data_IF_696742907193
#
_entry.id   IF_696742907193
#
_cell.length_a   1.000
_cell.length_b   1.000
_cell.length_c   1.000
_cell.angle_alpha   90.00
_cell.angle_beta   90.00
_cell.angle_gamma   90.00
#
_symmetry.space_group_name_H-M   'P 1'
#
loop_
_entity.id
_entity.type
_entity.pdbx_description
1 polymer ?
#
# COMPACT_ATOMS: atom_id res chain seq x y z
N UNK A 1 20.81 11.23 -3.57
CA UNK A 1 19.83 10.23 -2.26
C UNK A 1 19.34 11.11 -2.34
N UNK A 2 17.67 11.22 -3.20
CA UNK A 2 16.47 11.74 -3.09
C UNK A 2 15.54 11.08 -1.71
N UNK A 3 15.02 12.06 -0.91
CA UNK A 3 14.49 12.04 -0.04
C UNK A 3 13.42 10.77 -0.18
N UNK A 4 13.45 10.01 0.87
CA UNK A 4 12.23 8.40 1.02
C UNK A 4 11.23 9.42 1.48
N UNK A 5 10.19 9.82 0.65
CA UNK A 5 8.87 10.33 1.69
C UNK A 5 7.96 9.31 0.86
N UNK A 6 6.95 9.32 2.17
CA UNK A 6 5.56 8.97 2.38
C UNK A 6 4.52 9.80 1.29
N UNK A 7 3.88 8.80 0.70
CA UNK A 7 3.19 10.06 -0.34
C UNK A 7 1.97 10.07 0.59
N UNK A 8 0.91 10.93 -0.47
CA UNK A 8 -0.57 11.67 0.31
C UNK A 8 -1.23 10.30 0.44
N UNK A 9 -2.71 10.37 0.99
CA UNK A 9 -3.20 9.54 1.19
C UNK A 9 -4.45 8.95 0.17
N UNK A 10 -4.35 7.91 -0.76
CA UNK A 10 -5.38 7.64 -2.00
C UNK A 10 -6.07 6.76 -1.18
N UNK A 11 -7.39 7.35 -1.26
CA UNK A 11 -8.51 7.21 -0.92
C UNK A 11 -9.27 6.04 -1.93
N UNK A 12 -9.65 4.52 -1.91
CA UNK A 12 -9.42 3.53 -2.73
C UNK A 12 -11.18 3.48 -3.42
N UNK A 13 -12.08 4.46 -2.59
CA UNK A 13 -13.34 4.70 -3.01
C UNK A 13 -13.39 5.65 -3.50
N UNK A 14 -13.06 6.93 -3.38
CA UNK A 14 -12.88 8.19 -4.31
C UNK A 14 -11.78 8.67 -5.23
N UNK A 15 -10.79 8.17 -4.63
CA UNK A 15 -9.49 8.50 -6.02
C UNK A 15 -9.53 8.04 -6.97
N UNK A 16 -10.09 6.54 -6.62
CA UNK A 16 -9.66 5.64 -8.17
C UNK A 16 -10.80 6.39 -9.74
N UNK A 17 -11.06 7.49 -9.65
CA UNK A 17 -11.81 7.94 -10.78
C UNK A 17 -11.11 8.87 -11.21
N UNK A 18 -9.76 9.54 -10.11
CA UNK A 18 -9.41 10.99 -10.87
C UNK A 18 -7.90 10.22 -10.72
N UNK A 19 -7.15 9.26 -10.90
CA UNK A 19 -5.63 8.84 -10.75
C UNK A 19 -5.78 7.53 -10.34
N UNK A 20 -4.10 7.11 -10.60
CA UNK A 20 -3.38 5.99 -10.52
C UNK A 20 -2.83 6.12 -9.53
N UNK A 21 -2.80 5.11 -8.63
CA UNK A 21 -1.83 4.86 -7.00
C UNK A 21 -0.65 5.73 -7.02
N UNK A 22 -0.15 6.65 -6.14
CA UNK A 22 0.54 7.07 -5.82
C UNK A 22 2.05 6.16 -6.50
N UNK A 23 3.15 6.45 -7.10
CA UNK A 23 3.76 5.73 -7.41
C UNK A 23 4.05 4.51 -8.07
N UNK A 24 3.07 4.45 -8.96
CA UNK A 24 2.21 3.60 -9.68
C UNK A 24 3.26 2.80 -10.41
N UNK A 25 4.52 3.27 -11.13
CA UNK A 25 5.73 2.63 -12.02
C UNK A 25 6.74 2.06 -10.99
N UNK A 26 6.91 2.46 -9.82
CA UNK A 26 8.16 2.66 -8.93
C UNK A 26 7.84 0.74 -8.01
N UNK A 27 9.36 0.53 -8.40
CA UNK A 27 9.18 -0.31 -6.57
C UNK A 27 9.17 0.07 -5.45
N UNK A 28 8.72 -0.15 -4.59
CA UNK A 28 8.88 0.09 -3.14
C UNK A 28 7.44 -0.45 -1.84
N UNK A 29 7.09 -0.04 -1.06
CA UNK A 29 6.19 -0.23 -0.25
C UNK A 29 5.50 0.50 -0.32
N UNK A 30 3.79 -0.28 0.31
CA UNK A 30 2.94 0.07 0.59
C UNK A 30 1.82 0.50 2.19
N UNK A 31 1.39 1.03 2.16
CA UNK A 31 0.71 0.50 3.70
C UNK A 31 -1.13 0.95 3.45
N UNK A 32 -1.43 0.12 3.93
CA UNK A 32 -3.28 -0.20 3.76
C UNK A 32 -3.74 0.51 5.48
N UNK A 33 -4.86 1.22 5.64
CA UNK A 33 -5.12 2.42 6.21
C UNK A 33 -6.68 1.97 6.19
N UNK A 34 -7.17 1.71 7.61
CA UNK A 34 -8.99 1.78 7.89
C UNK A 34 -9.40 2.98 7.58
N UNK A 35 -10.71 3.43 7.90
CA UNK A 35 -11.33 4.34 8.32
C UNK A 35 -10.83 5.50 8.74
N UNK A 36 -10.70 5.01 10.13
CA UNK A 36 -9.80 5.44 10.91
C UNK A 36 -8.20 5.87 10.99
N UNK A 37 -7.80 5.85 10.14
CA UNK A 37 -6.55 6.25 10.14
C UNK A 37 -5.79 4.88 10.53
N UNK A 38 -6.12 3.74 11.35
CA UNK A 38 -5.24 2.55 11.55
C UNK A 38 -4.37 1.55 10.66
N UNK A 39 -3.61 1.53 10.84
CA UNK A 39 -2.43 0.77 9.84
C UNK A 39 -3.21 -0.40 9.94
N UNK A 40 -3.40 -1.11 8.62
CA UNK A 40 -3.89 -2.78 8.51
C UNK A 40 -2.82 -3.54 8.28
N UNK A 41 -2.30 -2.97 6.81
CA UNK A 41 -1.56 -3.65 6.19
C UNK A 41 0.13 -2.96 6.00
N UNK A 42 0.95 -3.83 5.44
CA UNK A 42 2.35 -3.17 5.20
C UNK A 42 2.96 -4.44 3.83
N UNK A 43 2.90 -3.94 2.69
CA UNK A 43 3.39 -5.17 1.55
C UNK A 43 4.48 -4.27 0.51
N UNK A 44 4.95 -5.00 0.35
CA UNK A 44 6.13 -4.68 -1.12
C UNK A 44 5.75 -5.11 -2.47
N UNK A 45 6.18 -4.01 -3.27
CA UNK A 45 6.45 -4.68 -4.88
C UNK A 45 7.35 -4.12 -5.73
N UNK A 46 7.63 -4.78 -6.55
CA UNK A 46 8.94 -4.57 -7.74
C UNK A 46 7.73 -3.38 -8.88
N UNK A 47 6.76 -3.43 -8.90
CA UNK A 47 5.30 -2.53 -9.81
C UNK A 47 4.05 -2.12 -8.56
N UNK A 48 4.09 -0.87 -7.91
CA UNK A 48 3.50 -0.66 -6.78
C UNK A 48 1.94 -0.76 -7.46
N UNK A 49 1.54 -0.19 -8.37
CA UNK A 49 0.47 -0.01 -9.46
C UNK A 49 0.12 -1.28 -9.49
N UNK A 50 0.73 -2.53 -10.20
CA UNK A 50 -0.02 -3.68 -10.34
C UNK A 50 -0.53 -4.17 -9.44
N UNK A 51 0.78 -4.60 -8.02
CA UNK A 51 0.38 -4.99 -6.76
C UNK A 51 -0.80 -4.64 -6.42
N UNK A 52 -1.03 -3.12 -6.24
CA UNK A 52 -2.25 -2.65 -6.14
C UNK A 52 -3.34 -2.75 -6.74
N UNK A 53 -3.31 -3.02 -7.78
CA UNK A 53 -4.60 -3.06 -8.98
C UNK A 53 -4.82 -4.62 -8.51
N UNK A 54 -3.94 -5.71 -7.85
CA UNK A 54 -4.70 -6.66 -7.64
C UNK A 54 -5.44 -6.91 -6.17
N UNK A 55 -5.45 -5.67 -5.22
CA UNK A 55 -6.21 -5.59 -3.74
C UNK A 55 -7.50 -4.70 -4.44
N UNK A 56 -7.48 -3.99 -5.11
CA UNK A 56 -8.42 -2.54 -5.13
C UNK A 56 -8.56 -2.70 -7.06
N UNK A 57 -9.45 -2.42 -7.13
CA UNK A 57 -10.33 -1.92 -8.22
C UNK A 57 -11.57 -1.21 -8.71
N UNK A 58 -12.01 -1.22 -10.18
CA UNK A 58 -13.39 -0.73 -9.99
C UNK A 58 -14.24 -1.69 -9.40
N UNK A 59 -15.54 -1.11 -8.76
CA UNK A 59 -16.72 -1.62 -8.91
C UNK A 59 -17.30 -2.36 -10.00
N UNK A 60 -18.40 -2.95 -9.74
CA UNK A 60 -19.08 -3.78 -11.40
C UNK A 60 -19.39 -2.62 -12.32
N UNK A 61 -20.19 -1.63 -12.00
CA UNK A 61 -20.68 -0.16 -12.87
C UNK A 61 -19.70 0.82 -12.75
N UNK A 62 -18.73 0.43 -12.33
CA UNK A 62 -17.59 1.66 -12.87
C UNK A 62 -17.33 2.66 -12.47
N UNK A 63 -17.85 3.30 -10.85
CA UNK A 63 -18.46 4.45 -10.67
C UNK A 63 -17.65 4.58 -9.24
N UNK A 64 -17.40 3.72 -8.94
CA UNK A 64 -16.10 4.00 -7.70
C UNK A 64 -15.05 2.85 -7.45
N UNK A 65 -13.90 3.19 -6.66
CA UNK A 65 -13.05 1.80 -6.48
C UNK A 65 -13.78 0.75 -5.79
N UNK A 66 -13.39 -0.14 -5.34
CA UNK A 66 -13.70 -0.70 -4.56
C UNK A 66 -11.94 -1.97 -3.82
N UNK A 67 -12.69 -2.82 -2.19
CA UNK A 67 -11.49 -3.76 -2.11
C UNK A 67 -12.05 -4.68 -2.93
N UNK A 68 -11.07 -5.81 -3.74
CA UNK A 68 -11.13 -7.24 -4.09
C UNK A 68 -10.49 -8.00 -3.85
N UNK A 69 -9.72 -7.91 -2.22
CA UNK A 69 -9.16 -8.89 -1.89
C UNK A 69 -9.86 -8.81 -0.30
N UNK A 70 -10.59 -9.96 0.06
CA UNK A 70 -11.13 -9.57 1.22
C UNK A 70 -10.89 -9.58 2.46
N UNK A 71 -9.01 -10.13 2.20
CA UNK A 71 -8.22 -9.83 3.57
C UNK A 71 -8.18 -8.61 3.96
N UNK A 72 -8.72 -7.39 2.69
CA UNK A 72 -8.54 -6.02 2.94
C UNK A 72 -9.78 -5.34 3.20
N UNK A 73 -11.12 -5.99 3.70
CA UNK A 73 -12.07 -5.70 3.08
C UNK A 73 -12.36 -4.16 4.03
N UNK A 74 -11.66 -3.84 5.43
CA UNK A 74 -12.00 -2.86 6.15
C UNK A 74 -11.26 -1.49 5.21
N UNK A 75 -10.12 -1.46 4.12
CA UNK A 75 -9.46 -0.82 3.86
C UNK A 75 -10.00 0.15 3.09
N UNK A 76 -9.44 1.89 3.46
CA UNK A 76 -9.92 2.60 3.40
C UNK A 76 -9.02 3.71 2.45
N UNK A 77 -7.80 3.98 2.62
CA UNK A 77 -6.74 4.33 1.99
C UNK A 77 -5.61 3.53 2.36
N UNK A 78 -4.66 4.13 0.89
CA UNK A 78 -3.96 3.57 0.59
C UNK A 78 -2.28 4.49 0.67
N UNK A 79 -0.99 4.83 0.99
CA UNK A 79 -0.30 5.21 0.69
C UNK A 79 1.13 4.55 0.69
N UNK A 80 2.26 5.02 -0.38
CA UNK A 80 3.23 4.53 -1.03
C UNK A 80 4.21 4.84 -0.48
N UNK A 81 5.34 4.26 -0.32
CA UNK A 81 6.77 4.70 -0.34
C UNK A 81 7.52 4.34 -1.80
N UNK A 82 7.35 5.07 -2.70
CA UNK A 82 8.14 4.55 -3.87
C UNK A 82 9.59 4.77 -4.25
N UNK A 83 10.41 3.76 -4.41
CA UNK A 83 11.86 4.22 -4.27
C UNK A 83 12.33 4.05 -5.86
N UNK A 84 13.90 4.94 -5.60
CA UNK A 84 14.71 4.41 -7.02
C UNK A 84 14.73 3.51 -7.53
N UNK A 85 15.00 3.85 -9.15
CA UNK A 85 14.50 2.06 -9.51
C UNK A 85 16.65 1.67 -9.23
N UNK A 86 17.32 2.44 -9.65
CA UNK A 86 18.45 1.45 -8.83
C UNK A 86 19.00 0.95 -7.32
N UNK A 87 18.05 1.65 -6.04
CA UNK A 87 17.55 1.57 -4.76
C UNK A 87 16.23 0.24 -4.93
N UNK A 88 15.79 -0.28 -5.89
CA UNK A 88 14.44 -1.21 -5.72
C UNK A 88 14.91 -2.30 -4.64
N UNK A 89 15.90 -2.88 -4.14
CA UNK A 89 16.13 -3.83 -3.93
C UNK A 89 15.80 -3.66 -1.87
N UNK A 90 16.26 -2.10 -1.98
CA UNK A 90 15.64 -1.67 -0.43
C UNK A 90 14.35 -2.06 0.09
N UNK A 91 13.36 -2.24 -1.00
CA UNK A 91 12.03 -2.08 -0.40
C UNK A 91 11.75 -3.43 0.92
N UNK A 92 12.44 -4.47 0.12
CA UNK A 92 11.90 -5.60 1.05
C UNK A 92 13.26 -5.37 3.01
N UNK A 93 13.87 -4.70 2.81
CA UNK A 93 14.75 -3.81 3.97
C UNK A 93 13.60 -2.98 4.92
N UNK A 94 13.11 -2.22 4.01
CA UNK A 94 12.47 -1.55 4.55
C UNK A 94 10.93 -1.80 4.83
N UNK A 95 10.35 -2.56 4.33
CA UNK A 95 8.89 -3.58 4.48
C UNK A 95 8.73 -3.77 5.92
N UNK A 96 10.10 -4.92 6.20
CA UNK A 96 10.57 -5.73 7.13
C UNK A 96 11.01 -4.63 8.43
N UNK A 97 11.44 -3.94 8.17
CA UNK A 97 11.98 -2.30 9.38
C UNK A 97 9.99 -1.91 9.62
N UNK A 98 9.60 -1.66 9.07
CA UNK A 98 8.16 -0.98 8.73
C UNK A 98 7.34 -1.89 10.01
N UNK A 99 7.33 -3.09 9.44
CA UNK A 99 6.35 -4.36 9.57
C UNK A 99 6.93 -4.45 11.28
N UNK A 100 8.55 -4.60 11.73
CA UNK A 100 8.60 -4.59 13.01
C UNK A 100 8.08 -3.24 13.81
N UNK A 101 8.50 -1.74 13.29
CA UNK A 101 8.54 -1.17 14.15
C UNK A 101 6.57 -0.64 14.53
N UNK A 102 5.83 -0.69 13.20
CA UNK A 102 4.76 -0.42 13.71
C UNK A 102 3.41 -1.48 13.82
N UNK A 103 4.12 -3.17 13.58
CA UNK A 103 2.99 -3.91 13.94
C UNK A 103 1.86 -4.21 13.46
N UNK A 104 1.55 -3.70 12.21
CA UNK A 104 0.11 -4.10 11.25
C UNK A 104 -0.54 -5.15 11.73
N UNK A 105 -2.06 -5.26 12.04
CA UNK A 105 -2.98 -6.20 12.84
C UNK A 105 -3.01 -7.30 11.46
N UNK A 106 -3.25 -7.37 10.00
CA UNK A 106 -2.84 -7.87 8.89
C UNK A 106 -2.15 -8.79 8.53
N UNK A 107 -0.71 -8.26 8.99
CA UNK A 107 0.63 -9.22 8.83
C UNK A 107 0.73 -9.72 9.55
N UNK A 108 0.97 -11.19 8.89
CA UNK A 108 1.12 -12.40 9.36
C UNK A 108 2.97 -12.92 9.92
N UNK A 109 3.59 -12.33 8.64
CA UNK A 109 4.84 -12.69 8.57
C UNK A 109 5.85 -11.14 9.58
N UNK A 110 7.02 -11.01 9.59
CA UNK A 110 7.82 -10.57 10.42
C UNK A 110 7.53 -9.56 11.88
N UNK A 111 6.25 -9.71 11.94
CA UNK A 111 5.80 -9.27 13.04
C UNK A 111 6.48 -10.08 14.72
N UNK A 112 7.30 -9.14 15.47
CA UNK A 112 7.51 -10.07 16.98
C UNK A 112 6.41 -10.47 17.44
N UNK A 113 6.24 -11.71 17.26
CA UNK A 113 5.28 -12.54 18.83
C UNK A 113 6.17 -12.19 19.80
N UNK A 114 5.80 -11.15 20.65
CA UNK A 114 6.58 -10.91 22.20
C UNK A 114 5.53 -12.26 22.99
#
# INVERSE_FOLDING_TARGET
MGAIVLSLPYHIVDDFAFGSFPNSAAAGVYLVFDREDRLLYIGKADGLGKRLGAHFGWNPDRTAGFVKNPKLENAHAVRTIGLPAESWFEAAAIEALLIRKLDPDLNVVGRETS
#
